data_IF_717356577253
#
_entry.id   IF_717356577253
#
_cell.length_a   1.000
_cell.length_b   1.000
_cell.length_c   1.000
_cell.angle_alpha   90.00
_cell.angle_beta   90.00
_cell.angle_gamma   90.00
#
_symmetry.space_group_name_H-M   'P 1'
#
loop_
_entity.id
_entity.type
_entity.pdbx_description
1 polymer ?
#
# COMPACT_ATOMS: atom_id res chain seq x y z
N UNK A 1 -5.20 22.00 -1.72
CA UNK A 1 -5.43 21.32 -3.08
C UNK A 1 -5.91 20.04 -2.40
N UNK A 2 -6.77 18.72 -2.54
CA UNK A 2 -7.28 18.18 -1.52
C UNK A 2 -7.83 16.78 -2.85
N UNK A 3 -7.25 15.42 -1.86
CA UNK A 3 -7.71 14.54 -2.93
C UNK A 3 -9.13 13.31 -2.86
N UNK A 4 -10.02 13.76 -1.98
CA UNK A 4 -11.01 13.11 -1.28
C UNK A 4 -12.35 13.90 -1.30
N UNK A 5 -12.35 15.48 -1.52
CA UNK A 5 -13.29 16.26 -1.86
C UNK A 5 -14.57 15.68 -2.74
N UNK A 6 -15.17 15.38 -2.49
CA UNK A 6 -16.82 14.76 -2.78
C UNK A 6 -17.72 16.17 -2.86
N UNK A 7 -18.94 15.78 -3.58
CA UNK A 7 -19.31 17.35 -4.02
C UNK A 7 -19.71 18.13 -3.06
N UNK A 8 -20.57 17.41 -2.05
CA UNK A 8 -20.84 18.36 -0.86
C UNK A 8 -19.30 19.24 -0.25
N UNK A 9 -18.24 18.24 -0.06
CA UNK A 9 -17.30 18.67 0.66
C UNK A 9 -16.65 19.68 -0.24
N UNK A 10 -16.32 19.59 -1.64
CA UNK A 10 -15.97 20.49 -2.39
C UNK A 10 -16.73 21.63 -2.41
N UNK A 11 -17.73 21.85 -2.45
CA UNK A 11 -18.96 23.15 -2.19
C UNK A 11 -18.83 23.91 -0.86
N UNK A 12 -18.68 23.06 0.67
CA UNK A 12 -17.76 23.10 1.60
C UNK A 12 -17.27 24.55 1.70
N UNK A 13 -16.01 23.71 1.02
CA UNK A 13 -14.36 24.49 0.89
C UNK A 13 -14.73 25.73 -0.25
N UNK A 14 -15.38 25.51 -1.15
CA UNK A 14 -15.54 26.83 -1.71
C UNK A 14 -16.04 27.99 -0.95
N UNK A 15 -16.75 27.74 -0.34
CA UNK A 15 -17.73 28.81 0.14
C UNK A 15 -16.72 29.24 1.59
N UNK A 16 -15.80 28.53 2.02
CA UNK A 16 -15.04 28.41 2.96
C UNK A 16 -14.12 29.11 2.83
N UNK A 17 -14.08 29.47 1.90
CA UNK A 17 -12.70 30.45 1.08
C UNK A 17 -12.85 31.28 0.20
N UNK A 18 -14.64 31.87 0.39
CA UNK A 18 -15.53 32.50 -0.55
C UNK A 18 -14.47 32.38 -2.20
N UNK A 19 -14.55 30.84 -2.34
CA UNK A 19 -13.70 31.13 -3.52
C UNK A 19 -15.49 30.87 -5.10
N UNK A 20 -15.17 30.77 -6.30
CA UNK A 20 -15.86 30.24 -7.32
C UNK A 20 -15.93 29.05 -7.77
N UNK A 21 -16.73 28.84 -8.61
CA UNK A 21 -16.09 27.07 -8.93
C UNK A 21 -15.65 26.94 -10.09
N UNK A 22 -15.89 27.85 -10.73
CA UNK A 22 -14.23 28.36 -11.48
C UNK A 22 -12.63 28.05 -11.13
N UNK A 23 -12.65 28.14 -10.00
CA UNK A 23 -11.73 28.29 -9.23
C UNK A 23 -11.63 26.74 -8.74
N UNK A 24 -12.18 25.71 -9.27
CA UNK A 24 -12.06 24.25 -8.61
C UNK A 24 -11.99 23.62 -10.30
N UNK A 25 -10.52 22.96 -10.36
CA UNK A 25 -9.87 22.14 -11.00
C UNK A 25 -9.95 20.66 -10.71
N UNK A 26 -10.92 19.59 -11.40
CA UNK A 26 -11.02 18.35 -10.60
C UNK A 26 -10.40 17.51 -11.90
N UNK A 27 -9.01 16.62 -11.73
CA UNK A 27 -8.49 15.96 -12.06
C UNK A 27 -9.01 14.54 -12.20
N UNK A 28 -9.50 13.52 -13.29
CA UNK A 28 -9.37 12.16 -13.75
C UNK A 28 -8.92 11.42 -12.21
N UNK A 29 -9.91 10.71 -11.74
CA UNK A 29 -8.69 9.79 -10.40
C UNK A 29 -8.64 8.27 -11.18
N UNK A 30 -8.91 7.84 -12.48
CA UNK A 30 -8.79 6.93 -13.36
C UNK A 30 -7.05 6.69 -13.41
N UNK A 31 -6.50 6.01 -13.60
CA UNK A 31 -5.13 5.23 -13.85
C UNK A 31 -5.44 4.16 -14.99
N UNK A 32 -5.23 4.40 -16.22
CA UNK A 32 -5.07 3.11 -17.15
C UNK A 32 -4.24 2.51 -17.08
N UNK A 33 -2.44 2.44 -16.61
CA UNK A 33 -1.90 1.71 -16.41
C UNK A 33 -1.96 0.86 -15.01
N UNK A 34 -2.82 0.32 -14.45
CA UNK A 34 -3.33 -0.12 -13.01
C UNK A 34 -4.26 -1.18 -13.90
N UNK A 35 -3.80 -2.58 -12.97
CA UNK A 35 -4.77 -3.80 -13.46
C UNK A 35 -5.54 -3.90 -12.04
N UNK A 36 -6.77 -4.17 -11.79
CA UNK A 36 -7.24 -4.82 -11.36
C UNK A 36 -7.73 -6.01 -11.08
N UNK A 37 -7.59 -7.25 -10.01
CA UNK A 37 -7.65 -8.71 -9.69
C UNK A 37 -7.95 -9.12 -8.83
N UNK A 38 -9.17 -10.22 -8.46
CA UNK A 38 -9.45 -10.60 -7.08
C UNK A 38 -8.82 -12.70 -7.22
N UNK A 39 -8.60 -12.65 -6.70
CA UNK A 39 -8.36 -13.87 -6.43
C UNK A 39 -9.11 -14.53 -5.19
N UNK A 40 -10.21 -15.79 -4.65
CA UNK A 40 -10.39 -15.68 -3.80
C UNK A 40 -8.96 -16.83 -3.10
N UNK A 41 -9.26 -16.23 -1.51
CA UNK A 41 -8.59 -16.67 -0.94
C UNK A 41 -9.18 -17.82 0.18
N UNK A 42 -8.47 -18.75 0.37
CA UNK A 42 -8.78 -19.93 1.14
C UNK A 42 -9.09 -19.35 2.77
N UNK A 43 -10.30 -20.19 3.48
CA UNK A 43 -10.17 -19.60 4.59
C UNK A 43 -9.10 -20.67 5.95
N UNK A 44 -8.61 -21.84 5.19
CA UNK A 44 -7.32 -21.97 5.95
C UNK A 44 -6.48 -21.02 6.18
N UNK A 45 -5.05 -20.63 6.91
CA UNK A 45 -3.99 -19.84 6.99
C UNK A 45 -3.41 -20.11 5.92
N UNK A 46 -2.94 -21.41 6.66
CA UNK A 46 -1.40 -21.44 5.64
C UNK A 46 -1.78 -21.91 3.72
N UNK A 47 -2.84 -22.44 3.43
CA UNK A 47 -3.59 -22.20 2.19
C UNK A 47 -3.03 -21.17 1.93
N UNK A 48 -3.60 -20.29 3.02
CA UNK A 48 -3.89 -18.47 2.32
C UNK A 48 -2.60 -17.69 2.13
N UNK A 49 -1.59 -18.08 3.30
CA UNK A 49 -0.41 -17.86 3.04
C UNK A 49 0.71 -18.23 1.59
N UNK A 50 0.33 -19.39 1.52
CA UNK A 50 0.23 -20.41 0.05
C UNK A 50 0.05 -19.12 -1.13
N UNK A 51 -0.92 -18.94 -1.22
CA UNK A 51 -1.20 -18.37 -2.00
C UNK A 51 -0.48 -16.87 -2.39
N UNK A 52 -0.63 -16.09 -1.22
CA UNK A 52 0.30 -15.17 -1.26
C UNK A 52 1.98 -15.26 -1.78
N UNK A 53 2.19 -15.92 -1.05
CA UNK A 53 3.53 -16.35 -1.88
C UNK A 53 3.58 -16.50 -3.43
N UNK A 54 2.81 -17.28 -3.83
CA UNK A 54 2.98 -17.72 -5.25
C UNK A 54 2.26 -16.65 -5.66
N UNK A 55 1.64 -15.37 -5.48
CA UNK A 55 1.63 -14.10 -5.98
C UNK A 55 2.97 -13.29 -5.90
N UNK A 56 3.49 -13.30 -5.03
CA UNK A 56 4.63 -12.79 -4.44
C UNK A 56 5.99 -13.11 -5.82
N UNK A 57 5.84 -14.25 -5.59
CA UNK A 57 6.81 -14.96 -6.35
C UNK A 57 6.74 -14.65 -7.79
N UNK A 58 5.96 -14.34 -8.20
CA UNK A 58 5.55 -13.94 -9.42
C UNK A 58 5.65 -12.32 -10.18
N UNK A 59 5.59 -11.88 -9.12
CA UNK A 59 5.91 -10.60 -8.86
C UNK A 59 7.29 -9.70 -10.30
N UNK A 60 7.19 -9.05 -10.48
CA UNK A 60 8.29 -8.34 -11.16
C UNK A 60 8.10 -6.47 -10.65
N UNK A 61 9.50 -6.67 -9.81
CA UNK A 61 9.64 -5.61 -8.77
C UNK A 61 8.70 -5.43 -7.53
N UNK A 62 9.01 -4.05 -7.21
CA UNK A 62 8.67 -4.40 -5.40
C UNK A 62 7.00 -3.92 -5.62
N UNK A 63 6.98 -4.45 -4.34
CA UNK A 63 5.52 -4.64 -3.82
C UNK A 63 4.70 -4.58 -2.85
N UNK A 64 3.17 -3.89 -2.56
CA UNK A 64 3.26 -3.59 -1.16
C UNK A 64 2.08 -4.71 -1.15
N UNK A 65 2.04 -5.53 0.31
CA UNK A 65 0.83 -6.49 0.73
C UNK A 65 0.26 -5.67 2.34
N UNK A 66 -0.87 -5.43 1.97
CA UNK A 66 -1.67 -4.68 2.77
C UNK A 66 -2.10 -5.91 3.52
N UNK A 67 -2.11 -5.68 4.93
CA UNK A 67 -2.98 -6.90 5.70
C UNK A 67 -3.22 -6.20 6.87
N UNK A 68 -4.37 -6.69 7.62
CA UNK A 68 -5.04 -5.88 8.42
C UNK A 68 -4.73 -5.57 10.05
N UNK A 69 -4.01 -6.80 10.68
CA UNK A 69 -3.65 -6.82 11.97
C UNK A 69 -1.62 -6.41 12.11
N UNK A 70 -1.44 -5.81 13.06
CA UNK A 70 0.21 -5.53 13.47
C UNK A 70 0.91 -7.03 12.97
N UNK A 71 0.19 -7.67 13.74
CA UNK A 71 0.80 -9.02 14.63
C UNK A 71 0.63 -10.17 12.91
N UNK A 72 -0.10 -9.78 12.25
CA UNK A 72 -0.19 -10.44 10.95
C UNK A 72 0.68 -10.19 9.97
N UNK A 73 0.88 -8.75 10.00
CA UNK A 73 2.27 -8.35 9.32
C UNK A 73 3.24 -8.45 9.52
N UNK A 74 3.56 -8.72 10.78
CA UNK A 74 4.98 -9.62 11.19
C UNK A 74 5.40 -10.58 10.96
N UNK A 75 4.12 -11.18 11.01
CA UNK A 75 3.69 -13.18 10.44
C UNK A 75 4.52 -13.29 9.14
N UNK A 76 3.45 -12.41 8.48
CA UNK A 76 3.49 -12.41 6.69
C UNK A 76 4.87 -12.05 6.46
N UNK A 77 5.19 -11.18 7.31
CA UNK A 77 6.80 -10.81 6.78
C UNK A 77 7.73 -11.82 7.07
N UNK A 78 8.02 -12.37 7.90
CA UNK A 78 8.61 -13.45 8.62
C UNK A 78 8.44 -14.64 7.55
N UNK A 79 7.36 -14.92 7.35
CA UNK A 79 6.50 -16.23 6.97
C UNK A 79 7.28 -16.13 5.20
N UNK A 80 7.74 -14.57 4.83
CA UNK A 80 7.99 -14.07 3.32
C UNK A 80 9.70 -14.80 3.14
N UNK A 81 9.85 -13.89 3.89
CA UNK A 81 11.34 -13.93 4.38
C UNK A 81 12.10 -15.26 4.73
N UNK A 82 11.29 -16.23 5.10
CA UNK A 82 11.42 -17.57 5.14
C UNK A 82 11.99 -18.30 4.32
N UNK A 83 11.00 -17.98 3.44
CA UNK A 83 10.84 -18.58 1.88
C UNK A 83 12.23 -17.61 0.94
N UNK A 84 12.41 -16.42 1.36
CA UNK A 84 13.85 -15.94 0.80
C UNK A 84 13.47 -14.96 0.08
N UNK A 85 12.05 -14.39 0.48
CA UNK A 85 11.69 -13.01 -0.29
C UNK A 85 12.41 -12.07 0.96
N UNK A 86 12.67 -10.59 -0.02
CA UNK A 86 13.46 -10.12 0.86
C UNK A 86 11.65 -8.86 1.43
N UNK A 87 11.45 -9.38 2.88
CA UNK A 87 10.04 -8.80 2.72
C UNK A 87 10.32 -7.92 4.27
N UNK A 88 9.93 -6.85 4.87
CA UNK A 88 9.90 -6.26 5.76
C UNK A 88 8.85 -5.81 6.31
N UNK A 89 8.32 -6.04 7.47
CA UNK A 89 7.05 -5.44 8.26
C UNK A 89 7.00 -3.64 8.33
N UNK A 90 5.74 -3.02 8.22
CA UNK A 90 5.52 -1.89 8.78
C UNK A 90 4.43 -1.55 9.36
N UNK A 91 4.57 -1.01 10.33
CA UNK A 91 3.11 -0.80 11.10
C UNK A 91 3.10 0.28 12.40
N UNK A 92 2.40 0.70 12.64
CA UNK A 92 2.40 1.96 13.65
C UNK A 92 2.68 2.09 15.21
N UNK A 93 2.77 0.24 15.62
CA UNK A 93 3.73 0.07 16.91
C UNK A 93 5.29 -0.18 16.36
N UNK A 94 5.81 0.08 15.65
CA UNK A 94 7.35 -0.46 15.58
C UNK A 94 7.58 0.94 16.03
N UNK A 95 9.17 1.34 16.14
CA UNK A 95 10.05 2.84 16.72
C UNK A 95 9.91 3.64 15.49
N UNK A 96 9.88 4.69 15.45
CA UNK A 96 9.84 5.44 14.39
C UNK A 96 11.06 5.56 13.50
N UNK A 97 12.37 5.45 13.87
CA UNK A 97 13.75 5.10 13.16
C UNK A 97 13.60 3.66 12.97
N UNK A 98 12.81 2.72 13.44
CA UNK A 98 12.79 1.51 12.07
C UNK A 98 11.82 1.09 10.96
N UNK A 99 11.14 2.24 11.45
CA UNK A 99 10.05 2.46 10.35
C UNK A 99 11.04 3.83 9.25
N UNK A 100 11.56 4.32 9.35
CA UNK A 100 12.30 5.36 8.57
C UNK A 100 13.01 4.29 7.78
N UNK A 101 14.35 3.62 8.60
CA UNK A 101 14.96 2.70 7.96
C UNK A 101 14.30 1.73 6.69
N UNK A 102 12.94 1.58 7.45
CA UNK A 102 12.54 0.26 6.78
C UNK A 102 11.61 0.78 5.44
N UNK A 103 11.53 2.38 5.17
CA UNK A 103 10.60 3.13 4.39
C UNK A 103 11.81 3.22 3.12
N UNK A 104 13.44 3.78 3.67
CA UNK A 104 14.40 3.74 3.28
C UNK A 104 14.93 2.93 2.36
N UNK A 105 15.24 1.69 3.15
CA UNK A 105 15.10 0.46 2.65
C UNK A 105 14.00 0.21 1.72
N UNK A 106 12.80 0.28 1.69
CA UNK A 106 12.23 -0.10 0.71
C UNK A 106 11.99 1.04 -0.88
N UNK A 107 12.34 2.04 -0.33
CA UNK A 107 12.34 3.12 -1.71
C UNK A 107 13.99 2.61 -2.49
N UNK A 108 14.89 2.40 -1.98
CA UNK A 108 16.12 1.98 -2.50
C UNK A 108 16.50 0.90 -3.26
N UNK A 109 15.36 -0.26 -2.93
CA UNK A 109 14.80 -1.63 -3.14
C UNK A 109 14.61 -1.60 -4.41
N UNK A 110 14.97 -2.70 -5.83
CA UNK A 110 14.38 -2.36 -6.63
C UNK A 110 13.24 -3.80 -6.44
N UNK A 111 12.77 -4.71 -5.95
CA UNK A 111 12.29 -6.00 -5.88
C UNK A 111 12.00 -6.06 -4.45
N UNK A 112 12.12 -5.42 -3.76
CA UNK A 112 11.57 -5.28 -1.92
C UNK A 112 10.24 -5.76 -1.79
N UNK A 113 9.81 -6.33 -0.78
CA UNK A 113 8.45 -6.23 -0.01
C UNK A 113 8.47 -5.91 0.86
N UNK A 114 6.94 -4.64 1.15
CA UNK A 114 6.65 -4.43 2.29
C UNK A 114 5.33 -4.89 2.94
N UNK A 115 5.65 -5.18 4.12
CA UNK A 115 4.21 -5.92 4.40
C UNK A 115 3.75 -4.81 5.30
N UNK A 116 2.63 -4.63 5.37
CA UNK A 116 1.95 -2.81 6.22
C UNK A 116 0.54 -2.97 6.43
N UNK A 117 0.23 -2.46 7.16
CA UNK A 117 -1.50 -2.12 7.67
C UNK A 117 -1.27 -0.91 7.02
N UNK A 118 -2.53 -0.70 7.02
CA UNK A 118 -2.62 1.53 6.80
C UNK A 118 -1.75 2.38 6.81
N UNK A 119 -0.69 1.94 7.93
CA UNK A 119 0.67 3.01 8.25
C UNK A 119 1.54 3.50 7.31
N UNK A 120 1.61 2.63 6.38
CA UNK A 120 2.26 2.68 5.05
C UNK A 120 1.54 3.33 4.01
N UNK A 121 1.60 4.27 3.59
CA UNK A 121 0.80 5.37 2.72
C UNK A 121 1.12 6.44 2.44
N UNK A 122 1.36 7.20 3.85
CA UNK A 122 1.31 8.82 3.57
C UNK A 122 2.62 8.55 3.28
N UNK A 123 2.96 10.05 2.22
CA UNK A 123 4.26 10.36 1.82
C UNK A 123 5.23 9.05 0.97
N UNK A 124 4.52 7.82 0.41
CA UNK A 124 5.41 7.11 -0.92
C UNK A 124 4.93 7.76 -1.70
N UNK A 125 6.58 8.01 -2.56
CA UNK A 125 6.34 8.40 -3.63
C UNK A 125 7.36 7.47 -4.23
N UNK A 126 7.40 5.83 -4.74
CA UNK A 126 8.39 5.05 -5.50
C UNK A 126 7.68 5.20 -6.61
N UNK A 127 8.48 4.92 -8.14
CA UNK A 127 7.91 5.07 -9.34
C UNK A 127 7.44 3.69 -9.38
N UNK A 128 8.11 2.98 -9.03
CA UNK A 128 8.62 1.21 -9.55
C UNK A 128 8.03 0.35 -8.58
N UNK A 129 6.50 0.48 -7.95
CA UNK A 129 5.53 -0.07 -7.48
C UNK A 129 4.80 -0.70 -8.67
N UNK A 130 5.32 -2.33 -8.40
CA UNK A 130 4.58 -3.01 -9.41
C UNK A 130 3.42 -3.46 -9.15
N UNK A 131 3.51 -4.34 -8.10
CA UNK A 131 2.51 -4.57 -7.42
C UNK A 131 1.86 -4.24 -5.81
N UNK A 132 0.31 -4.66 -5.80
CA UNK A 132 -0.34 -3.91 -4.78
C UNK A 132 -1.22 -4.81 -4.11
N UNK A 133 -0.91 -6.04 -3.35
CA UNK A 133 -1.78 -7.01 -2.89
C UNK A 133 -2.62 -6.44 -1.40
N UNK A 134 -3.68 -7.11 -1.79
CA UNK A 134 -4.80 -6.72 0.01
C UNK A 134 -4.77 -8.11 0.41
N UNK A 135 -4.32 -8.23 1.49
CA UNK A 135 -4.25 -9.86 2.12
C UNK A 135 -5.68 -9.74 3.10
#
# INVERSE_FOLDING_TARGET
MTATAVGRVKDDILDAFDMSPQDCVRVPMFRENLEFGVKLAPRDDEARRQLLLETVEQRDGSTIVYAHFRDEVRRLAEFLSDKGIDAKPYHAGQDQELRDETQEWFFSSTDGVIVSTIAFGMGVDKRDIRNVVNY
#
